data_IF_654366808410
#
_entry.id   IF_654366808410
#
_cell.length_a   1.000
_cell.length_b   1.000
_cell.length_c   1.000
_cell.angle_alpha   90.00
_cell.angle_beta   90.00
_cell.angle_gamma   90.00
#
_symmetry.space_group_name_H-M   'P 1'
#
loop_
_entity.id
_entity.type
_entity.pdbx_description
1 polymer ?
#
# COMPACT_ATOMS: atom_id res chain seq x y z
N UNK A 1 -17.00 4.54 7.04
CA UNK A 1 -15.54 5.14 6.80
C UNK A 1 -14.77 4.06 6.10
N UNK A 2 -14.49 4.44 5.21
CA UNK A 2 -14.31 3.42 3.75
C UNK A 2 -13.26 2.08 4.53
N UNK A 3 -11.76 2.26 4.87
CA UNK A 3 -10.92 1.47 5.52
C UNK A 3 -11.99 0.62 6.57
N UNK A 4 -13.10 1.05 7.44
CA UNK A 4 -13.52 -0.10 8.39
C UNK A 4 -14.32 -0.20 8.13
N UNK A 5 -15.38 0.09 6.89
CA UNK A 5 -15.74 -0.96 5.85
C UNK A 5 -15.73 -2.31 5.39
N UNK A 6 -14.15 -1.95 5.21
CA UNK A 6 -12.98 -3.39 4.51
C UNK A 6 -12.83 -3.83 5.71
N UNK A 7 -12.79 -3.81 7.15
CA UNK A 7 -12.64 -4.38 8.38
C UNK A 7 -11.48 -4.21 8.84
N UNK A 8 -11.06 -3.29 8.58
CA UNK A 8 -9.61 -2.58 9.21
C UNK A 8 -9.84 -1.91 10.42
N UNK A 9 -9.41 -2.25 11.16
CA UNK A 9 -9.36 -1.92 12.85
C UNK A 9 -8.64 -1.30 13.72
N UNK A 10 -7.38 -1.97 13.01
CA UNK A 10 -5.92 -1.35 13.96
C UNK A 10 -4.86 -1.20 12.90
N UNK A 11 -3.74 -0.74 13.23
CA UNK A 11 -2.66 -0.04 12.15
C UNK A 11 -1.88 -1.22 11.61
N UNK A 12 -2.28 -2.72 12.24
CA UNK A 12 -1.32 -3.65 11.88
C UNK A 12 -2.24 -4.27 10.45
N UNK A 13 -3.69 -4.02 10.77
CA UNK A 13 -4.55 -4.63 9.74
C UNK A 13 -4.20 -3.99 8.20
N UNK A 14 -4.27 -2.29 9.03
CA UNK A 14 -3.80 -2.11 7.59
C UNK A 14 -1.97 -2.07 7.13
N UNK A 15 -1.25 -2.23 7.68
CA UNK A 15 -0.21 -2.71 7.68
C UNK A 15 0.01 -3.35 6.66
N UNK A 16 -0.97 -4.87 6.35
CA UNK A 16 -0.50 -5.88 5.74
C UNK A 16 -2.02 -5.36 4.75
N UNK A 17 -1.75 -4.67 3.95
CA UNK A 17 -2.51 -4.00 2.58
C UNK A 17 -1.04 -3.90 1.42
N UNK A 18 -1.12 -4.28 0.76
CA UNK A 18 -0.35 -3.56 -0.18
C UNK A 18 -1.09 -2.00 -0.98
N UNK A 19 -0.31 -1.44 -1.88
CA UNK A 19 -0.83 -0.28 -2.15
C UNK A 19 -1.66 -0.74 -3.43
N UNK A 20 -1.77 -1.58 -4.25
CA UNK A 20 -3.03 -1.94 -5.03
C UNK A 20 -4.15 -2.24 -4.40
N UNK A 21 -4.21 -2.82 -3.00
CA UNK A 21 -5.44 -2.96 -2.35
C UNK A 21 -5.81 -1.66 -2.08
N UNK A 22 -5.15 -0.65 -1.72
CA UNK A 22 -5.49 0.76 -1.65
C UNK A 22 -5.95 1.37 -2.97
N UNK A 23 -5.31 1.36 -3.78
CA UNK A 23 -5.97 2.12 -5.41
C UNK A 23 -5.97 1.37 -6.14
N UNK A 24 -6.38 0.23 -6.23
CA UNK A 24 -6.85 -0.91 -7.18
C UNK A 24 -5.24 -1.52 -7.94
N UNK A 25 -5.75 -2.40 -8.70
CA UNK A 25 -5.15 -2.72 -9.96
C UNK A 25 -5.73 -3.62 -11.27
N UNK A 26 -4.69 -3.75 -12.22
CA UNK A 26 -5.10 -3.81 -13.33
C UNK A 26 -4.77 -5.49 -14.11
N UNK A 27 -5.96 -6.18 -14.11
CA UNK A 27 -5.04 -7.76 -14.60
C UNK A 27 -5.05 -7.45 -15.93
N UNK A 28 -4.18 -7.90 -17.21
CA UNK A 28 -4.37 -7.79 -18.47
C UNK A 28 -4.55 -9.53 -18.59
N UNK A 29 -5.10 -10.15 -19.30
CA UNK A 29 -5.53 -11.68 -20.11
C UNK A 29 -6.72 -11.79 -20.73
N UNK A 30 -5.68 -12.94 -21.86
CA UNK A 30 -6.28 -12.97 -23.09
C UNK A 30 -6.69 -11.62 -23.61
N UNK A 31 -6.01 -10.77 -23.86
CA UNK A 31 -6.94 -9.77 -24.68
C UNK A 31 -7.52 -8.41 -24.06
N UNK A 32 -8.22 -9.23 -22.80
CA UNK A 32 -9.14 -8.77 -21.69
C UNK A 32 -8.21 -7.71 -20.38
N UNK A 33 -8.81 -6.18 -20.09
CA UNK A 33 -7.83 -5.93 -19.16
C UNK A 33 -9.31 -5.84 -18.32
N UNK A 34 -9.21 -6.51 -17.28
CA UNK A 34 -10.05 -6.01 -15.79
C UNK A 34 -9.36 -5.31 -14.79
N UNK A 35 -10.59 -4.48 -14.29
CA UNK A 35 -9.44 -3.40 -13.16
C UNK A 35 -10.61 -3.89 -12.00
N UNK A 36 -9.52 -3.74 -11.31
CA UNK A 36 -10.05 -4.40 -9.50
C UNK A 36 -9.88 -2.79 -9.06
N UNK A 37 -10.98 -2.13 -8.55
CA UNK A 37 -10.71 -1.39 -7.51
C UNK A 37 -10.10 -1.34 -6.19
N UNK A 38 -9.57 -0.14 -5.94
CA UNK A 38 -8.78 -0.67 -4.48
C UNK A 38 -9.79 0.20 -3.33
N UNK A 39 -9.51 0.18 -1.95
CA UNK A 39 -10.15 0.40 -0.68
C UNK A 39 -10.55 1.81 -0.84
N UNK A 40 -9.48 2.28 -1.64
CA UNK A 40 -9.23 3.97 -1.64
C UNK A 40 -9.34 4.54 -2.70
N UNK A 41 -9.68 3.55 -3.82
CA UNK A 41 -9.56 4.64 -5.42
C UNK A 41 -10.65 5.52 -5.18
N UNK A 42 -11.39 5.76 -4.53
CA UNK A 42 -12.82 6.64 -4.78
C UNK A 42 -12.04 8.42 -3.80
N UNK A 43 -10.98 7.81 -2.85
CA UNK A 43 -10.23 9.16 -1.87
C UNK A 43 -9.33 9.81 -2.94
N UNK A 44 -8.79 9.16 -4.36
CA UNK A 44 -7.93 10.27 -4.96
C UNK A 44 -6.72 10.06 -4.98
N UNK A 45 -6.74 8.90 -4.20
CA UNK A 45 -5.32 8.43 -3.60
C UNK A 45 -4.02 8.15 -4.79
N UNK A 46 -2.96 8.28 -4.71
CA UNK A 46 -1.96 8.48 -5.92
C UNK A 46 -1.47 6.58 -5.28
N UNK A 47 -0.38 6.53 -6.60
CA UNK A 47 -0.03 4.90 -5.85
C UNK A 47 1.40 5.48 -5.12
N UNK A 48 2.09 6.28 -5.14
CA UNK A 48 3.20 7.04 -4.25
C UNK A 48 2.43 7.05 -3.09
N UNK A 49 1.15 7.95 -2.69
CA UNK A 49 0.68 8.17 -1.15
C UNK A 49 0.53 6.77 -0.59
N UNK A 50 -0.61 5.89 -1.11
CA UNK A 50 -0.68 4.46 -0.92
C UNK A 50 0.63 3.69 -0.27
N UNK A 51 1.61 3.31 -1.42
CA UNK A 51 2.78 2.96 -1.10
C UNK A 51 3.50 3.51 0.68
N UNK A 52 3.37 4.60 0.66
CA UNK A 52 4.38 5.74 1.74
C UNK A 52 3.13 5.12 2.58
N UNK A 53 1.72 5.24 2.84
CA UNK A 53 0.94 5.27 3.98
C UNK A 53 1.15 3.79 4.46
N UNK A 54 1.10 2.24 3.32
CA UNK A 54 1.51 1.04 3.80
C UNK A 54 2.82 1.11 4.32
N UNK A 55 3.93 1.23 4.11
CA UNK A 55 5.06 1.59 4.31
C UNK A 55 5.37 2.64 6.32
N UNK A 56 4.39 3.83 6.38
CA UNK A 56 4.06 4.24 7.14
C UNK A 56 3.65 3.61 8.45
N UNK A 57 2.51 2.65 8.02
CA UNK A 57 1.62 1.44 8.83
C UNK A 57 2.66 0.28 9.70
N UNK A 58 3.44 -0.12 8.70
CA UNK A 58 4.16 -1.23 8.97
C UNK A 58 5.19 -0.18 9.76
N UNK A 59 5.39 0.51 9.92
CA UNK A 59 6.73 1.49 10.83
C UNK A 59 6.08 1.18 12.07
N UNK A 60 4.38 1.82 12.45
CA UNK A 60 3.94 2.08 13.28
C UNK A 60 3.53 0.78 13.92
N UNK A 61 3.21 -0.48 13.36
CA UNK A 61 2.87 -1.81 13.79
C UNK A 61 4.63 -2.71 14.27
N UNK A 62 5.52 -2.20 13.94
CA UNK A 62 6.78 -2.70 14.31
C UNK A 62 7.03 -3.58 13.15
N UNK A 63 6.76 -3.89 12.49
CA UNK A 63 7.37 -4.83 11.19
C UNK A 63 8.38 -4.30 10.24
N UNK A 64 8.79 -2.81 10.16
CA UNK A 64 9.71 -2.46 9.38
C UNK A 64 10.46 -1.29 10.26
N UNK A 65 11.64 -1.44 10.61
CA UNK A 65 12.34 -0.54 11.38
C UNK A 65 12.42 1.07 11.08
N UNK A 66 12.69 2.23 11.56
CA UNK A 66 12.79 3.51 10.88
C UNK A 66 13.59 3.67 10.26
N UNK A 67 15.19 2.78 10.05
CA UNK A 67 16.40 2.41 9.54
C UNK A 67 15.90 2.15 8.09
N UNK A 68 15.08 0.79 7.97
CA UNK A 68 14.78 0.75 6.90
C UNK A 68 13.31 1.56 6.04
N UNK A 69 12.52 2.19 6.91
CA UNK A 69 11.79 3.34 6.28
C UNK A 69 12.29 4.38 5.38
N UNK A 70 13.55 5.00 6.29
CA UNK A 70 14.41 5.94 5.64
C UNK A 70 15.26 5.28 4.38
N UNK A 71 15.27 4.07 4.43
CA UNK A 71 16.22 3.45 3.19
C UNK A 71 15.00 3.42 2.43
N UNK A 72 13.99 3.01 2.58
CA UNK A 72 13.16 3.19 1.55
C UNK A 72 12.07 4.38 0.94
N UNK A 73 12.41 5.39 1.59
CA UNK A 73 12.13 7.11 1.48
C UNK A 73 13.08 7.76 0.22
N UNK A 74 14.80 7.43 0.50
CA UNK A 74 16.05 8.08 0.09
C UNK A 74 15.66 7.27 -1.36
N UNK A 75 16.00 8.49 -2.70
CA UNK A 75 16.00 8.07 -3.88
C UNK A 75 17.26 7.41 -4.01
N UNK A 76 17.07 5.67 -4.21
CA UNK A 76 18.38 5.63 -4.37
C UNK A 76 19.36 4.17 -3.61
N UNK A 77 19.04 3.69 -3.24
CA UNK A 77 19.78 1.94 -3.53
C UNK A 77 18.91 1.01 -3.53
N UNK A 78 18.61 0.28 -4.16
CA UNK A 78 17.96 -1.21 -4.51
C UNK A 78 19.03 -2.14 -3.70
N UNK A 79 19.04 -2.51 -2.49
CA UNK A 79 20.05 -3.51 -2.08
C UNK A 79 19.39 -4.83 -2.41
N UNK A 80 19.10 -5.29 -3.73
CA UNK A 80 19.02 -6.78 -3.86
C UNK A 80 20.07 -7.69 -3.36
N UNK A 81 19.35 -8.87 -2.43
CA UNK A 81 20.50 -9.81 -2.47
C UNK A 81 19.56 -10.97 -2.69
#
# INVERSE_FOLDING_TARGET
VTLGEDGVKTIEDFAGYAADDLIGWKERKDGETKVYPGVLADHGVSRADAEQMVLTARKKAGWISEEELAAEEAPGETVGA
#
